data_IF_419079158959
#
_entry.id   IF_419079158959
#
_cell.length_a   1.000
_cell.length_b   1.000
_cell.length_c   1.000
_cell.angle_alpha   90.00
_cell.angle_beta   90.00
_cell.angle_gamma   90.00
#
_symmetry.space_group_name_H-M   'P 1'
#
loop_
_entity.id
_entity.type
_entity.pdbx_description
1 polymer ?
#
# COMPACT_ATOMS: atom_id res chain seq x y z
N UNK A 1 35.82 -1.05 -47.27
CA UNK A 1 35.99 -1.09 -46.35
C UNK A 1 34.45 -0.65 -45.09
N UNK A 2 33.95 -1.86 -44.32
CA UNK A 2 32.42 -1.93 -43.84
C UNK A 2 32.10 -0.28 -43.58
N UNK A 3 31.26 -0.05 -43.40
CA UNK A 3 30.17 0.49 -42.35
C UNK A 3 29.14 -0.11 -41.82
N UNK A 4 28.51 -0.89 -40.91
CA UNK A 4 27.33 -0.94 -40.45
C UNK A 4 26.80 -0.80 -39.07
N UNK A 5 26.46 0.42 -39.51
CA UNK A 5 25.51 0.84 -38.59
C UNK A 5 23.61 -0.54 -38.14
N UNK A 6 23.46 -0.51 -37.05
CA UNK A 6 22.84 -1.68 -37.65
C UNK A 6 21.23 -0.35 -36.40
N UNK A 7 20.43 -0.42 -37.50
CA UNK A 7 18.90 -0.15 -37.07
C UNK A 7 17.91 -0.98 -36.76
N UNK A 8 17.56 -0.79 -35.59
CA UNK A 8 16.25 -2.09 -35.47
C UNK A 8 15.19 -0.98 -35.42
N UNK A 9 14.38 -0.72 -36.43
CA UNK A 9 13.44 -0.18 -36.28
C UNK A 9 11.91 -1.44 -36.35
N UNK A 10 10.83 -1.23 -34.70
CA UNK A 10 9.93 -2.16 -35.12
C UNK A 10 9.11 -2.15 -35.09
N UNK A 11 8.65 -1.66 -36.58
CA UNK A 11 6.89 -1.24 -37.02
C UNK A 11 6.05 -2.33 -36.60
N UNK A 12 5.27 -1.77 -35.60
CA UNK A 12 4.49 -2.48 -34.97
C UNK A 12 2.61 -3.11 -36.16
N UNK A 13 2.98 -4.38 -36.77
CA UNK A 13 1.94 -4.83 -37.55
C UNK A 13 0.55 -4.72 -36.72
N UNK A 14 -0.64 -3.99 -37.12
CA UNK A 14 -2.09 -3.84 -36.81
C UNK A 14 -2.47 -4.47 -38.41
N UNK A 15 -3.51 -5.40 -38.61
CA UNK A 15 -4.13 -5.98 -39.47
C UNK A 15 -5.16 -4.97 -39.68
N UNK A 16 -5.58 -4.71 -41.02
CA UNK A 16 -6.84 -3.59 -41.47
C UNK A 16 -7.79 -4.61 -41.59
N UNK A 17 -8.91 -3.88 -41.18
CA UNK A 17 -10.11 -4.93 -41.18
C UNK A 17 -10.89 -3.43 -42.09
N UNK A 18 -11.27 -3.00 -43.12
CA UNK A 18 -12.19 -2.82 -44.02
C UNK A 18 -13.32 -2.90 -43.85
N UNK A 19 -14.34 -2.40 -43.14
CA UNK A 19 -16.11 -2.87 -43.59
C UNK A 19 -16.38 -1.48 -44.55
N UNK A 20 -16.85 -2.26 -45.64
CA UNK A 20 -17.72 -1.27 -46.60
C UNK A 20 -18.56 -1.05 -46.13
N UNK A 21 -19.19 0.39 -45.74
CA UNK A 21 -20.94 0.37 -45.30
C UNK A 21 -21.27 0.76 -46.91
N UNK A 22 -22.69 0.22 -47.20
CA UNK A 22 -23.73 0.24 -47.73
C UNK A 22 -24.92 0.96 -47.10
N UNK A 23 -24.85 2.39 -47.93
CA UNK A 23 -26.43 3.05 -47.60
C UNK A 23 -27.21 2.92 -48.26
N UNK A 24 -28.32 2.27 -46.93
CA UNK A 24 -29.88 2.35 -47.33
C UNK A 24 -30.75 2.85 -46.70
N UNK A 25 -31.49 3.66 -47.56
CA UNK A 25 -32.49 4.83 -47.07
C UNK A 25 -33.61 4.23 -46.82
N UNK A 26 -34.55 5.27 -46.18
CA UNK A 26 -35.90 4.79 -45.96
C UNK A 26 -36.58 4.04 -44.62
N UNK A 27 -37.08 4.55 -43.39
CA UNK A 27 -37.86 3.66 -42.25
C UNK A 27 -37.85 4.47 -41.17
N UNK A 28 -38.65 5.62 -40.90
CA UNK A 28 -38.86 6.09 -39.80
C UNK A 28 -39.85 5.41 -38.51
N UNK A 29 -39.09 5.28 -37.19
CA UNK A 29 -39.30 5.06 -36.26
C UNK A 29 -38.38 5.66 -35.01
N UNK A 30 -39.14 6.31 -33.88
CA UNK A 30 -38.45 6.54 -32.80
C UNK A 30 -38.22 5.56 -32.08
N UNK A 31 -36.74 5.07 -31.86
CA UNK A 31 -36.52 4.40 -30.99
C UNK A 31 -34.89 5.10 -30.98
N UNK A 32 -35.17 5.32 -29.39
CA UNK A 32 -33.70 5.76 -28.69
C UNK A 32 -32.55 4.77 -29.06
N UNK A 33 -31.53 5.83 -28.97
CA UNK A 33 -30.02 4.75 -29.07
C UNK A 33 -30.04 3.85 -28.20
N UNK A 34 -29.50 2.75 -28.64
CA UNK A 34 -29.00 1.65 -27.46
C UNK A 34 -28.12 2.40 -26.69
N UNK A 35 -28.31 2.57 -25.46
CA UNK A 35 -27.20 2.69 -24.42
C UNK A 35 -26.76 1.52 -24.44
N UNK A 36 -25.34 1.92 -25.29
CA UNK A 36 -24.12 0.84 -24.47
C UNK A 36 -23.72 0.32 -23.39
N UNK A 37 -24.53 -0.94 -22.91
CA UNK A 37 -24.42 -1.13 -21.29
C UNK A 37 -22.63 -1.37 -21.32
N UNK A 38 -22.17 0.24 -20.33
CA UNK A 38 -20.55 0.01 -20.28
C UNK A 38 -20.92 -1.43 -19.25
N UNK A 39 -20.41 -2.35 -19.00
CA UNK A 39 -19.89 -3.31 -18.30
C UNK A 39 -18.87 -2.88 -17.78
N UNK A 40 -19.23 -1.88 -16.70
CA UNK A 40 -18.65 -1.70 -15.77
C UNK A 40 -18.29 -2.70 -14.66
N UNK A 41 -17.28 -3.69 -15.24
CA UNK A 41 -16.85 -4.47 -13.55
C UNK A 41 -16.44 -3.26 -12.61
N UNK A 42 -16.86 -3.63 -11.73
CA UNK A 42 -16.38 -2.80 -10.90
C UNK A 42 -15.52 -3.96 -10.37
N UNK A 43 -14.46 -3.80 -10.47
CA UNK A 43 -13.22 -4.57 -9.61
C UNK A 43 -13.64 -4.61 -7.84
N UNK A 44 -14.42 -4.50 -7.55
CA UNK A 44 -15.12 -5.13 -6.21
C UNK A 44 -13.78 -5.99 -5.34
N UNK A 45 -13.63 -5.41 -4.33
CA UNK A 45 -12.44 -4.97 -3.39
C UNK A 45 -12.83 -6.22 -2.87
N UNK A 46 -12.08 -7.42 -3.02
CA UNK A 46 -12.25 -8.61 -2.48
C UNK A 46 -12.02 -9.05 -0.70
N UNK A 47 -12.46 -8.39 -0.42
CA UNK A 47 -12.13 -8.94 1.09
C UNK A 47 -11.19 -9.87 1.73
N UNK A 48 -10.35 -9.35 2.36
CA UNK A 48 -8.91 -10.69 2.95
C UNK A 48 -8.94 -10.86 4.23
N UNK A 49 -9.07 -11.80 4.86
CA UNK A 49 -8.48 -11.99 6.64
C UNK A 49 -8.21 -10.33 7.35
N UNK A 50 -7.41 -9.86 6.65
CA UNK A 50 -6.86 -9.12 7.08
C UNK A 50 -7.66 -7.28 6.99
N UNK A 51 -8.86 -7.56 6.02
CA UNK A 51 -9.49 -6.00 5.54
C UNK A 51 -9.98 -5.60 6.55
N UNK A 52 -9.77 -4.04 6.70
CA UNK A 52 -10.25 -3.44 7.74
C UNK A 52 -9.41 -2.06 8.25
N UNK A 53 -10.26 -1.21 9.61
CA UNK A 53 -9.21 -0.49 9.93
C UNK A 53 -9.04 -1.24 11.06
N UNK A 54 -7.75 -0.92 11.86
CA UNK A 54 -6.96 -2.04 12.78
C UNK A 54 -6.18 -0.16 13.46
N UNK A 55 -6.36 -0.24 15.05
CA UNK A 55 -5.54 0.87 15.84
C UNK A 55 -4.20 0.20 16.59
N UNK A 56 -3.31 0.17 16.64
CA UNK A 56 -2.56 0.10 17.45
C UNK A 56 -2.71 -0.18 18.92
N UNK A 57 -2.56 -0.95 19.51
CA UNK A 57 -2.64 -1.28 21.12
C UNK A 57 -1.81 -1.43 21.86
N UNK A 58 -0.87 -2.72 21.18
CA UNK A 58 0.74 -3.07 22.17
C UNK A 58 1.81 -3.12 21.24
N UNK A 59 2.57 -2.81 21.89
CA UNK A 59 4.39 -3.04 21.22
C UNK A 59 4.51 -3.98 22.21
N UNK A 60 5.22 -5.32 21.70
CA UNK A 60 6.59 -5.82 21.88
C UNK A 60 7.56 -5.53 21.44
N UNK A 61 8.77 -5.13 21.62
CA UNK A 61 10.20 -5.85 21.23
C UNK A 61 11.10 -6.34 21.73
N UNK A 62 11.84 -7.06 20.96
CA UNK A 62 12.71 -8.04 21.85
C UNK A 62 14.11 -7.17 21.26
N UNK A 63 15.36 -8.09 22.13
CA UNK A 63 17.00 -8.05 22.09
C UNK A 63 17.25 -6.48 22.81
N UNK A 64 18.49 -6.30 22.41
CA UNK A 64 18.89 -5.62 23.73
C UNK A 64 17.72 -3.99 24.43
N UNK A 65 16.97 -3.92 23.16
CA UNK A 65 16.01 -2.56 23.94
C UNK A 65 14.63 -3.18 23.90
N UNK A 66 14.46 -4.47 24.76
CA UNK A 66 13.54 -5.15 24.47
C UNK A 66 12.46 -4.25 25.70
N UNK A 67 11.35 -3.83 25.40
CA UNK A 67 10.59 -2.86 25.93
C UNK A 67 8.84 -3.60 25.64
N UNK A 68 7.88 -3.64 26.72
CA UNK A 68 6.31 -3.67 26.59
C UNK A 68 6.01 -2.34 26.37
N UNK A 69 5.46 -2.12 25.16
CA UNK A 69 4.68 -0.55 25.26
C UNK A 69 3.43 -1.52 25.11
N UNK A 70 2.58 -1.09 25.95
CA UNK A 70 0.82 -1.66 26.46
C UNK A 70 0.19 -0.11 25.99
N UNK A 71 0.38 0.87 25.95
CA UNK A 71 -0.52 2.05 25.25
C UNK A 71 0.83 2.90 24.20
N UNK A 72 0.50 2.32 23.04
CA UNK A 72 1.38 3.19 22.20
C UNK A 72 0.81 4.65 21.60
N UNK A 73 1.78 5.15 21.61
CA UNK A 73 0.87 6.69 20.25
C UNK A 73 0.59 6.25 19.43
N UNK A 74 -0.65 6.98 19.42
CA UNK A 74 -1.23 6.86 18.43
C UNK A 74 -0.93 6.10 16.75
N UNK A 75 -2.05 5.13 16.17
CA UNK A 75 -0.92 4.28 15.32
C UNK A 75 -2.51 3.65 14.47
N UNK A 76 -3.01 4.19 13.13
CA UNK A 76 -3.89 3.13 12.11
C UNK A 76 -3.07 2.47 11.35
N UNK A 77 -3.72 0.86 11.04
CA UNK A 77 -3.30 0.23 9.52
C UNK A 77 -4.48 0.24 8.90
N UNK A 78 -5.29 0.44 7.84
CA UNK A 78 -6.13 -0.11 6.93
C UNK A 78 -5.52 -0.40 5.46
N UNK A 79 -6.22 -2.01 5.39
CA UNK A 79 -6.30 -2.96 5.17
C UNK A 79 -7.37 -2.90 3.68
N UNK A 80 -7.77 -2.57 2.79
CA UNK A 80 -8.91 -2.86 1.66
C UNK A 80 -8.10 -4.11 1.07
N UNK A 81 -9.01 -4.35 0.08
CA UNK A 81 -9.23 -5.68 -0.88
C UNK A 81 -6.99 -5.96 -1.43
N UNK A 82 -6.56 -5.19 -1.76
CA UNK A 82 -5.25 -5.10 -2.36
C UNK A 82 -4.51 -4.24 -1.45
N UNK A 83 -4.76 -3.05 -1.63
CA UNK A 83 -4.18 -1.71 -0.62
C UNK A 83 -3.62 -2.07 0.55
N UNK A 84 -3.10 -1.35 1.14
CA UNK A 84 -2.77 -0.79 2.72
C UNK A 84 -2.13 1.00 2.84
N UNK A 85 -2.72 1.04 4.31
CA UNK A 85 -2.16 2.62 4.25
C UNK A 85 -2.00 2.51 6.16
N UNK A 86 -0.65 2.57 6.35
CA UNK A 86 -0.11 2.81 7.74
C UNK A 86 0.23 4.10 7.81
N UNK A 87 -0.19 4.64 9.49
CA UNK A 87 0.60 5.67 9.57
C UNK A 87 0.45 5.74 11.10
N UNK A 88 1.41 5.43 11.81
CA UNK A 88 1.76 5.24 13.45
C UNK A 88 2.96 6.49 13.65
N UNK A 89 3.44 6.28 15.30
CA UNK A 89 4.15 7.13 15.38
C UNK A 89 5.11 6.08 16.25
N UNK A 90 6.23 5.84 16.11
CA UNK A 90 7.26 4.87 16.57
C UNK A 90 8.63 5.65 17.82
N UNK A 91 7.59 5.87 18.81
CA UNK A 91 8.20 6.84 20.07
C UNK A 91 6.97 6.19 21.15
N UNK A 92 8.27 6.61 22.72
CA UNK A 92 6.74 5.90 23.83
C UNK A 92 6.33 7.24 24.02
N UNK A 93 7.16 8.35 23.42
CA UNK A 93 6.39 9.74 23.81
C UNK A 93 5.52 10.59 22.70
N UNK A 94 4.88 11.50 22.99
CA UNK A 94 4.35 12.30 21.83
C UNK A 94 4.94 13.14 21.08
N UNK A 95 4.64 13.03 20.06
CA UNK A 95 5.66 14.15 19.02
C UNK A 95 5.31 15.63 19.46
N UNK A 96 6.26 16.66 19.69
CA UNK A 96 6.53 18.34 20.19
C UNK A 96 5.30 18.54 18.83
N UNK A 97 4.61 19.58 19.16
CA UNK A 97 4.18 20.37 18.31
C UNK A 97 4.72 21.41 17.83
N UNK A 98 4.84 21.69 16.38
CA UNK A 98 5.60 22.41 15.72
C UNK A 98 5.11 23.75 15.37
N UNK A 99 5.68 24.94 15.36
CA UNK A 99 4.86 26.08 15.00
C UNK A 99 4.61 26.06 14.61
N UNK A 100 4.21 26.97 12.96
CA UNK A 100 4.31 27.58 11.80
C UNK A 100 4.69 26.54 10.83
N UNK A 101 4.85 25.91 10.26
CA UNK A 101 5.80 25.19 9.23
C UNK A 101 6.61 25.72 8.69
N UNK A 102 6.32 27.21 8.25
CA UNK A 102 7.04 27.82 7.50
C UNK A 102 8.29 28.49 8.44
N UNK A 103 8.27 28.32 9.48
CA UNK A 103 8.96 29.17 11.21
C UNK A 103 9.63 27.88 11.59
N UNK A 104 9.34 26.67 11.59
CA UNK A 104 9.74 25.62 12.18
C UNK A 104 11.61 25.54 11.96
N UNK A 105 12.11 25.17 12.78
CA UNK A 105 13.45 24.78 12.32
C UNK A 105 14.13 23.40 12.17
N UNK A 106 15.00 23.50 11.62
CA UNK A 106 15.21 21.83 11.16
C UNK A 106 15.39 21.18 12.23
N UNK A 107 15.72 21.30 13.67
CA UNK A 107 15.73 20.48 14.73
C UNK A 107 13.96 20.09 15.19
N UNK A 108 13.41 20.73 15.16
CA UNK A 108 11.66 20.68 15.78
C UNK A 108 11.10 19.88 14.86
N UNK A 109 11.71 20.06 12.95
CA UNK A 109 10.71 19.15 12.37
C UNK A 109 11.28 17.70 12.23
N UNK A 110 12.45 17.85 12.72
CA UNK A 110 13.60 16.03 12.84
C UNK A 110 12.91 15.64 13.80
N UNK A 111 12.44 16.80 15.30
CA UNK A 111 12.16 15.62 16.19
C UNK A 111 10.49 15.52 16.54
N UNK A 112 9.81 16.37 15.44
CA UNK A 112 8.17 16.50 15.58
C UNK A 112 8.17 15.15 13.97
N UNK A 113 8.88 15.01 13.01
CA UNK A 113 8.54 13.87 12.00
C UNK A 113 9.26 12.47 12.19
N UNK A 114 10.96 12.64 12.52
CA UNK A 114 11.53 11.40 12.78
C UNK A 114 10.59 10.32 13.41
N UNK A 115 9.65 10.06 14.56
CA UNK A 115 9.36 9.34 14.87
C UNK A 115 8.15 8.71 14.09
N UNK A 116 7.65 9.78 13.43
CA UNK A 116 6.54 9.28 11.98
C UNK A 116 6.66 8.75 11.20
N UNK A 117 5.88 7.28 11.08
CA UNK A 117 5.73 6.47 10.20
C UNK A 117 5.10 6.61 9.47
N UNK A 118 4.99 6.52 8.21
CA UNK A 118 3.74 7.02 7.28
C UNK A 118 3.94 6.20 5.48
N UNK A 119 3.75 5.35 5.38
CA UNK A 119 3.47 4.72 4.00
C UNK A 119 2.00 4.37 3.55
N UNK A 120 1.67 3.83 2.57
CA UNK A 120 0.83 3.40 1.57
C UNK A 120 1.20 2.34 0.74
N UNK A 121 0.74 1.29 0.40
CA UNK A 121 0.84 0.15 -0.48
C UNK A 121 0.51 -1.16 -0.77
N UNK A 122 0.99 -2.17 -1.64
CA UNK A 122 0.30 -2.90 -1.27
C UNK A 122 0.56 -4.14 -0.39
N UNK A 123 -0.64 -5.39 -0.69
CA UNK A 123 0.11 -6.47 -0.03
C UNK A 123 -0.79 -8.10 -0.38
N UNK A 124 -0.17 -8.60 0.24
CA UNK A 124 -0.48 -9.91 -0.13
C UNK A 124 -0.40 -10.72 1.22
N UNK A 125 -1.65 -12.11 0.73
CA UNK A 125 -1.30 -12.89 1.97
C UNK A 125 -0.96 -14.41 1.57
N UNK A 126 -0.58 -14.86 2.04
CA UNK A 126 0.51 -16.17 2.00
C UNK A 126 0.13 -17.10 3.10
N UNK A 127 -0.89 -17.91 3.15
CA UNK A 127 -1.26 -18.22 5.02
C UNK A 127 -1.05 -17.71 5.97
N UNK A 128 -0.69 -18.06 7.23
CA UNK A 128 -0.29 -16.98 8.35
C UNK A 128 0.65 -15.87 8.03
N UNK A 129 0.96 -15.76 6.61
CA UNK A 129 2.40 -15.04 6.40
C UNK A 129 1.60 -13.39 6.12
N UNK A 130 1.89 -12.30 6.30
CA UNK A 130 1.40 -11.17 5.51
C UNK A 130 2.83 -10.57 4.88
N UNK A 131 2.57 -10.20 3.71
CA UNK A 131 3.63 -9.37 2.88
C UNK A 131 3.22 -8.32 2.53
N UNK A 132 3.64 -6.86 3.28
CA UNK A 132 3.53 -5.55 2.27
C UNK A 132 4.59 -5.29 1.46
N UNK A 133 4.43 -4.19 -0.04
CA UNK A 133 4.90 -3.95 -0.61
C UNK A 133 4.77 -1.83 -0.74
N UNK A 134 5.69 -1.61 0.34
CA UNK A 134 4.95 0.40 -0.11
C UNK A 134 5.54 0.39 -1.37
N UNK A 135 4.47 1.42 -1.35
CA UNK A 135 4.99 2.44 -2.92
C UNK A 135 4.81 3.89 -3.10
N UNK A 136 4.58 4.35 -1.98
CA UNK A 136 4.69 5.84 -1.09
C UNK A 136 4.86 5.63 0.24
N UNK A 137 5.43 6.63 0.61
CA UNK A 137 5.68 7.00 1.83
C UNK A 137 6.54 8.22 2.35
N UNK A 138 6.59 8.51 3.64
CA UNK A 138 7.29 9.48 4.42
C UNK A 138 8.79 9.16 4.25
N UNK A 139 9.46 8.26 4.15
CA UNK A 139 10.95 7.73 4.17
C UNK A 139 11.19 7.65 2.61
N UNK A 140 12.17 8.37 1.62
CA UNK A 140 12.78 8.71 0.39
C UNK A 140 13.27 7.03 0.11
N UNK A 141 13.65 6.24 1.64
CA UNK A 141 14.12 5.03 1.64
C UNK A 141 13.26 3.75 0.85
N UNK A 142 12.11 3.91 0.93
CA UNK A 142 11.48 3.00 0.37
C UNK A 142 11.02 2.84 -1.43
N UNK A 143 12.30 2.23 -1.79
CA UNK A 143 12.29 2.27 -3.31
C UNK A 143 10.85 1.26 -3.84
N UNK A 144 10.65 2.15 -4.25
CA UNK A 144 9.22 1.67 -4.97
C UNK A 144 9.93 0.27 -5.59
N UNK A 145 9.29 -0.75 -5.32
CA UNK A 145 9.50 -2.29 -5.96
C UNK A 145 10.47 -3.47 -5.60
N UNK A 146 11.15 -2.55 -4.66
CA UNK A 146 12.85 -3.28 -3.84
C UNK A 146 12.07 -3.31 -2.50
N UNK A 147 11.67 -2.08 -1.62
CA UNK A 147 10.52 -2.79 -0.01
C UNK A 147 9.54 -3.34 0.22
N UNK A 148 10.03 -4.22 1.20
CA UNK A 148 9.17 -4.82 1.81
C UNK A 148 9.21 -5.14 3.16
N UNK A 149 8.26 -5.49 3.86
CA UNK A 149 7.85 -6.23 5.01
C UNK A 149 7.16 -7.21 5.23
N UNK A 150 7.13 -8.63 5.76
CA UNK A 150 6.88 -9.54 6.08
C UNK A 150 6.18 -9.78 7.56
N UNK A 151 5.44 -10.01 8.00
CA UNK A 151 4.55 -10.57 8.99
C UNK A 151 3.91 -12.01 9.22
N UNK A 152 4.16 -12.78 10.39
CA UNK A 152 2.90 -13.61 10.14
C UNK A 152 1.66 -12.79 11.61
N UNK A 153 1.56 -13.38 10.71
CA UNK A 153 -0.30 -12.55 11.65
C UNK A 153 -1.11 -13.75 12.28
N UNK A 154 -2.09 -13.70 13.34
CA UNK A 154 -3.07 -14.04 13.68
C UNK A 154 -3.61 -13.18 14.29
N UNK A 155 -5.42 -13.46 13.93
CA UNK A 155 -6.49 -12.79 14.28
C UNK A 155 -7.51 -13.82 15.16
N UNK A 156 -8.14 -13.14 16.11
CA UNK A 156 -8.61 -13.99 17.36
C UNK A 156 -10.07 -12.84 17.93
N UNK A 157 -11.03 -12.86 16.91
CA UNK A 157 -12.46 -11.36 17.37
C UNK A 157 -11.68 -10.72 16.36
N UNK A 158 -12.15 -9.12 17.63
CA UNK A 158 -11.13 -8.13 16.84
C UNK A 158 -9.28 -7.58 16.98
N UNK A 159 -9.19 -8.60 17.29
CA UNK A 159 -7.41 -8.51 17.91
C UNK A 159 -6.93 -9.49 16.50
N UNK A 160 -6.46 -8.56 16.18
CA UNK A 160 -4.99 -9.41 15.41
C UNK A 160 -3.64 -9.00 15.91
N UNK A 161 -2.64 -9.82 15.94
CA UNK A 161 -1.08 -9.92 16.27
C UNK A 161 -0.55 -10.10 14.90
N UNK A 162 0.19 -9.39 14.60
CA UNK A 162 1.37 -9.16 13.91
C UNK A 162 3.18 -9.38 14.42
N UNK A 163 4.13 -10.38 13.75
CA UNK A 163 5.25 -10.15 14.17
C UNK A 163 6.16 -10.73 13.18
N UNK A 164 7.15 -9.83 12.91
CA UNK A 164 8.14 -9.25 12.07
C UNK A 164 9.13 -10.53 11.50
N UNK A 165 9.06 -10.88 10.73
CA UNK A 165 9.49 -11.88 10.10
C UNK A 165 11.04 -11.43 9.10
N UNK A 166 10.60 -10.34 8.04
CA UNK A 166 11.79 -10.02 7.27
C UNK A 166 11.45 -8.89 6.71
N UNK A 167 12.18 -8.12 5.82
CA UNK A 167 12.71 -6.83 4.90
C UNK A 167 13.57 -6.77 4.05
N UNK A 168 13.39 -5.71 3.30
CA UNK A 168 14.82 -5.92 2.56
C UNK A 168 15.75 -6.29 2.99
N UNK A 169 16.27 -5.91 4.32
CA UNK A 169 17.72 -6.29 4.67
C UNK A 169 17.72 -8.04 5.01
N UNK A 170 16.70 -8.50 4.83
CA UNK A 170 16.50 -10.35 5.17
C UNK A 170 15.78 -10.42 6.21
N UNK A 171 16.28 -10.81 7.10
CA UNK A 171 15.41 -11.97 8.23
C UNK A 171 15.69 -10.79 9.13
N UNK A 172 13.99 -10.50 10.49
CA UNK A 172 14.33 -9.46 11.68
C UNK A 172 15.06 -9.99 12.81
N UNK A 173 16.23 -9.96 13.13
CA UNK A 173 17.34 -10.69 14.05
C UNK A 173 16.19 -10.34 15.49
N UNK A 174 15.51 -9.16 15.83
CA UNK A 174 14.82 -8.83 16.93
C UNK A 174 13.37 -8.58 16.22
N UNK A 175 12.36 -9.51 16.28
CA UNK A 175 11.19 -9.28 15.92
C UNK A 175 10.72 -8.32 17.13
N UNK A 176 9.55 -7.43 16.53
CA UNK A 176 8.47 -7.07 17.26
C UNK A 176 7.59 -7.84 16.84
N UNK A 177 6.43 -7.71 18.27
CA UNK A 177 5.10 -8.31 18.09
C UNK A 177 4.25 -7.04 18.44
N UNK A 178 3.18 -6.85 17.56
CA UNK A 178 2.27 -5.82 17.07
C UNK A 178 1.24 -6.19 17.82
N UNK A 179 0.61 -6.00 18.78
CA UNK A 179 -1.36 -5.79 18.62
C UNK A 179 -1.94 -5.13 17.97
N UNK A 180 -3.01 -4.97 17.41
CA UNK A 180 -3.71 -4.34 16.52
C UNK A 180 -4.81 -4.69 17.26
N UNK A 181 -6.14 -3.77 17.02
CA UNK A 181 -7.72 -3.82 17.76
C UNK A 181 -8.08 -3.28 16.78
N UNK A 182 -9.59 -3.84 16.01
CA UNK A 182 -10.35 -3.67 15.00
C UNK A 182 -11.59 -2.43 15.63
N UNK A 183 -11.29 -1.37 14.53
CA UNK A 183 -12.57 -0.50 15.11
C UNK A 183 -13.68 0.16 14.24
N UNK A 184 -14.30 -0.76 13.33
CA UNK A 184 -15.05 -0.88 12.23
C UNK A 184 -15.97 -2.15 12.57
#
# INVERSE_FOLDING_TARGET
MGDSSLHISVRSCFPAFAVTAIVALAGSATGAPPSAAQDTVSAELRPTAVTGTWKYTKIVTTGPKAHINASPQPGLVIFTGRYYSAVHVKSDDPRPLLPELEKASAAELLQAYEPLVANSGTYVISGDMLTIRPLVGKSPNLKVGEAFDSYTFKIQGSVMTLTDVANAKGPVANPATITLTRIE
#
